data_IF_497835640728
#
_entry.id   IF_497835640728
#
_cell.length_a   1.000
_cell.length_b   1.000
_cell.length_c   1.000
_cell.angle_alpha   90.00
_cell.angle_beta   90.00
_cell.angle_gamma   90.00
#
_symmetry.space_group_name_H-M   'P 1'
#
loop_
_entity.id
_entity.type
_entity.pdbx_description
1 polymer ?
#
# COMPACT_ATOMS: atom_id res chain seq x y z
N UNK A 1 -8.53 -12.60 -5.16
CA UNK A 1 -7.92 -11.36 -5.10
C UNK A 1 -8.45 -11.01 -6.82
N UNK A 2 -9.27 -11.61 -7.39
CA UNK A 2 -9.19 -11.09 -8.74
C UNK A 2 -10.20 -10.80 -9.25
N UNK A 3 -11.59 -10.00 -8.22
CA UNK A 3 -12.91 -9.55 -8.12
C UNK A 3 -12.28 -8.11 -7.96
N UNK A 4 -11.69 -7.21 -7.40
CA UNK A 4 -11.56 -5.62 -7.89
C UNK A 4 -11.32 -5.87 -9.42
N UNK A 5 -10.31 -6.20 -9.92
CA UNK A 5 -10.22 -6.21 -11.30
C UNK A 5 -10.99 -6.21 -12.29
N UNK A 6 -12.12 -7.08 -11.88
CA UNK A 6 -13.62 -7.71 -13.01
C UNK A 6 -14.36 -6.63 -12.47
N UNK A 7 -14.77 -5.76 -11.35
CA UNK A 7 -15.23 -5.09 -10.94
C UNK A 7 -15.21 -3.52 -11.67
N UNK A 8 -13.92 -3.27 -11.73
CA UNK A 8 -13.60 -1.88 -12.45
C UNK A 8 -14.02 -2.48 -14.06
N UNK A 9 -14.06 -3.40 -14.55
CA UNK A 9 -14.46 -3.50 -16.34
C UNK A 9 -15.83 -3.37 -16.20
N UNK A 10 -17.00 -3.13 -15.56
CA UNK A 10 -18.34 -3.06 -14.85
C UNK A 10 -18.80 -1.33 -14.77
N UNK A 11 -17.44 -0.55 -14.82
CA UNK A 11 -17.81 0.67 -15.20
C UNK A 11 -17.89 1.78 -14.05
N UNK A 12 -17.48 0.80 -12.42
CA UNK A 12 -17.52 1.48 -10.91
C UNK A 12 -16.37 1.92 -10.84
N UNK A 13 -16.56 3.53 -10.53
CA UNK A 13 -15.44 4.33 -10.08
C UNK A 13 -14.47 3.71 -9.26
N UNK A 14 -13.08 3.65 -9.29
CA UNK A 14 -12.43 2.58 -8.12
C UNK A 14 -12.41 3.69 -6.91
N UNK A 15 -12.55 4.70 -6.44
CA UNK A 15 -12.68 5.25 -5.45
C UNK A 15 -14.23 4.87 -4.43
N UNK A 16 -15.29 4.66 -5.37
CA UNK A 16 -16.41 3.82 -4.88
C UNK A 16 -16.08 2.23 -4.63
N UNK A 17 -15.26 1.82 -5.42
CA UNK A 17 -15.53 0.56 -5.46
C UNK A 17 -14.54 0.29 -4.01
N UNK A 18 -13.41 0.72 -3.66
CA UNK A 18 -12.63 0.53 -2.54
C UNK A 18 -13.70 0.96 -1.43
N UNK A 19 -14.70 2.10 -1.11
CA UNK A 19 -15.74 2.67 -0.21
C UNK A 19 -16.45 1.64 0.07
N UNK A 20 -17.47 0.85 -0.97
CA UNK A 20 -18.42 -0.62 -0.97
C UNK A 20 -17.10 -1.42 -0.61
N UNK A 21 -15.72 -1.85 -0.46
CA UNK A 21 -14.71 -2.62 -0.15
C UNK A 21 -15.30 -2.78 2.07
N UNK A 22 -14.68 -1.54 1.87
CA UNK A 22 -14.31 -0.92 3.19
C UNK A 22 -16.26 -1.00 4.07
N UNK A 23 -16.91 -0.95 3.01
CA UNK A 23 -18.52 -0.62 4.04
C UNK A 23 -18.19 -1.84 4.61
N UNK A 24 -17.90 -3.31 4.38
CA UNK A 24 -18.36 -4.42 4.86
C UNK A 24 -17.48 -4.80 6.57
N UNK A 25 -16.97 -3.76 6.62
CA UNK A 25 -16.24 -4.09 8.01
C UNK A 25 -16.59 -2.91 8.67
N UNK A 26 -18.38 -1.96 8.32
CA UNK A 26 -18.82 -1.28 9.27
C UNK A 26 -18.79 -2.03 10.33
N UNK A 27 -18.79 -1.60 11.97
CA UNK A 27 -18.98 -2.13 13.13
C UNK A 27 -17.64 -3.30 13.27
N UNK A 28 -16.67 -3.26 12.88
CA UNK A 28 -15.70 -4.15 12.81
C UNK A 28 -14.79 -3.09 13.70
N UNK A 29 -14.36 -3.85 15.08
CA UNK A 29 -13.33 -3.46 15.83
C UNK A 29 -11.91 -2.92 15.26
N UNK A 30 -11.87 -1.81 15.71
CA UNK A 30 -10.57 -1.44 14.60
C UNK A 30 -8.92 -2.10 15.16
N UNK A 31 -9.06 -2.48 16.32
CA UNK A 31 -8.16 -3.15 17.51
C UNK A 31 -7.73 -4.37 16.95
N UNK A 32 -8.98 -5.56 16.55
CA UNK A 32 -9.43 -6.64 16.62
C UNK A 32 -8.57 -6.61 14.97
N UNK A 33 -8.95 -5.95 13.83
CA UNK A 33 -8.47 -5.55 12.67
C UNK A 33 -6.98 -5.92 12.71
N UNK A 34 -6.49 -4.81 13.35
CA UNK A 34 -5.18 -4.59 13.79
C UNK A 34 -4.41 -5.78 14.02
N UNK A 35 -4.78 -7.24 15.04
CA UNK A 35 -4.64 -7.86 15.06
C UNK A 35 -4.64 -9.28 14.54
N UNK A 36 -5.67 -9.19 13.62
CA UNK A 36 -5.85 -10.25 12.62
C UNK A 36 -4.95 -9.78 11.49
N UNK A 37 -4.22 -8.40 11.09
CA UNK A 37 -3.22 -8.54 9.91
C UNK A 37 -1.78 -8.52 10.76
N UNK A 38 -1.80 -8.37 12.04
CA UNK A 38 -0.39 -9.26 12.55
C UNK A 38 -0.48 -10.83 12.81
N UNK A 39 -1.41 -11.73 12.83
CA UNK A 39 -1.59 -12.69 12.10
C UNK A 39 -1.33 -13.24 10.95
N UNK A 40 -1.80 -12.75 10.44
CA UNK A 40 -2.16 -12.46 8.87
C UNK A 40 -0.08 -12.43 7.86
N UNK A 41 -0.01 -11.62 8.68
CA UNK A 41 1.43 -10.92 8.40
C UNK A 41 2.23 -12.26 8.47
N UNK A 42 2.42 -12.49 9.77
CA UNK A 42 3.20 -13.45 10.55
C UNK A 42 2.96 -14.77 8.94
N UNK A 43 2.16 -14.98 9.03
CA UNK A 43 1.73 -16.61 8.04
C UNK A 43 2.58 -16.03 6.67
N UNK A 44 2.52 -15.35 6.48
CA UNK A 44 2.94 -14.45 4.72
C UNK A 44 4.57 -14.81 5.31
N UNK A 45 5.47 -14.37 6.39
CA UNK A 45 6.98 -14.27 6.59
C UNK A 45 7.13 -15.34 6.84
N UNK A 46 6.48 -16.67 7.34
CA UNK A 46 6.84 -17.52 7.51
C UNK A 46 7.14 -18.38 5.98
N UNK A 47 6.19 -17.84 4.81
CA UNK A 47 6.30 -18.07 3.40
C UNK A 47 4.88 -19.52 3.72
N UNK A 48 3.89 -19.34 4.55
CA UNK A 48 2.81 -20.62 4.53
C UNK A 48 1.95 -20.12 3.58
N UNK A 49 2.06 -19.09 3.08
CA UNK A 49 0.75 -19.04 2.19
C UNK A 49 1.18 -18.44 0.72
N UNK A 50 2.58 -18.16 0.37
CA UNK A 50 2.77 -17.73 -0.56
C UNK A 50 4.14 -17.92 -1.99
N UNK A 51 4.86 -19.06 -0.89
CA UNK A 51 6.42 -18.63 -1.03
C UNK A 51 6.88 -17.45 -0.31
N UNK A 52 8.39 -17.54 -0.69
CA UNK A 52 9.04 -16.33 -0.31
C UNK A 52 8.03 -15.12 -0.38
N UNK A 53 8.16 -14.41 1.03
CA UNK A 53 7.30 -13.60 1.02
C UNK A 53 7.42 -11.93 0.71
N UNK A 54 9.14 -11.75 -0.13
CA UNK A 54 8.86 -10.91 -0.73
C UNK A 54 9.85 -10.48 -1.78
N UNK A 55 10.03 -9.82 -2.68
CA UNK A 55 10.41 -9.63 -4.43
C UNK A 55 11.55 -9.69 -4.01
N UNK A 56 12.78 -10.61 -3.99
CA UNK A 56 14.08 -9.61 -3.71
C UNK A 56 14.92 -8.81 -4.12
N UNK A 57 14.42 -8.24 -4.88
CA UNK A 57 15.02 -7.09 -5.73
C UNK A 57 14.62 -5.91 -5.01
N UNK A 58 12.82 -5.75 -5.05
CA UNK A 58 12.36 -4.77 -4.21
C UNK A 58 12.85 -4.59 -2.82
N UNK A 59 13.08 -5.68 -1.97
CA UNK A 59 14.28 -5.56 -0.89
C UNK A 59 15.03 -5.29 -1.09
N UNK A 60 16.23 -5.70 -1.85
CA UNK A 60 17.13 -5.30 -2.06
C UNK A 60 17.78 -3.47 -2.14
N UNK A 61 16.80 -2.66 -3.23
CA UNK A 61 16.24 -1.67 -3.40
C UNK A 61 16.25 -1.15 -2.61
N UNK A 62 14.73 -1.18 -1.57
CA UNK A 62 14.79 -0.94 -0.12
C UNK A 62 15.52 -0.73 0.95
N UNK A 63 16.50 -1.96 1.08
CA UNK A 63 17.96 -1.86 1.48
C UNK A 63 18.71 -0.69 1.69
N UNK A 64 19.36 -0.60 0.26
CA UNK A 64 19.77 -0.14 -0.48
C UNK A 64 19.44 2.07 -0.38
N UNK A 65 18.33 1.90 -0.52
CA UNK A 65 17.84 3.39 -0.18
C UNK A 65 17.71 3.54 1.59
N UNK A 66 17.91 2.83 1.99
CA UNK A 66 17.63 2.84 3.38
C UNK A 66 19.01 3.22 3.99
N UNK A 67 20.26 2.06 3.86
CA UNK A 67 21.71 2.14 3.82
C UNK A 67 22.14 3.72 3.12
N UNK A 68 21.77 4.13 2.20
CA UNK A 68 22.08 5.26 1.76
C UNK A 68 21.10 6.76 2.40
N UNK A 69 20.22 6.69 3.51
CA UNK A 69 19.51 7.50 3.96
C UNK A 69 18.33 8.15 3.51
N UNK A 70 17.97 7.47 2.49
CA UNK A 70 16.68 7.79 1.93
C UNK A 70 15.20 8.07 2.99
N UNK A 71 14.73 8.69 2.51
CA UNK A 71 13.42 8.55 2.95
C UNK A 71 12.68 7.33 2.55
N UNK A 72 12.00 6.60 2.95
CA UNK A 72 11.30 5.32 2.99
C UNK A 72 9.94 5.20 2.79
N UNK A 73 8.96 4.73 1.55
CA UNK A 73 7.30 5.27 2.07
C UNK A 73 7.09 3.34 1.54
N UNK A 74 5.92 2.80 2.01
CA UNK A 74 4.75 1.85 1.50
C UNK A 74 4.04 2.08 1.04
N UNK A 75 3.44 1.67 -0.03
CA UNK A 75 2.15 2.73 -0.86
C UNK A 75 1.39 2.02 -1.61
N UNK A 76 -0.31 1.81 -0.72
CA UNK A 76 -0.75 0.63 -1.29
C UNK A 76 -1.95 0.93 -1.27
N UNK A 77 -2.80 0.03 -1.99
CA UNK A 77 -4.34 -0.04 -1.58
C UNK A 77 -5.14 -0.35 -0.52
N UNK A 78 -4.81 -1.20 0.15
CA UNK A 78 -4.97 -1.70 1.50
C UNK A 78 -5.02 -1.02 2.31
N UNK A 79 -5.51 -1.35 3.81
CA UNK A 79 -5.43 -0.34 4.77
C UNK A 79 -4.33 -0.79 6.10
N UNK A 80 -4.25 0.38 6.78
CA UNK A 80 -3.31 0.44 7.83
C UNK A 80 -3.15 -1.01 8.40
N UNK A 81 -4.22 -1.99 8.47
CA UNK A 81 -4.01 -3.17 9.73
C UNK A 81 -2.80 -4.18 9.04
N UNK A 82 -3.10 -4.61 7.57
CA UNK A 82 -2.50 -5.25 6.13
C UNK A 82 -0.51 -4.24 6.54
N UNK A 83 -0.45 -3.40 6.22
CA UNK A 83 0.70 -2.64 6.17
C UNK A 83 1.40 -2.27 7.46
N UNK A 84 1.32 -2.01 8.96
CA UNK A 84 1.72 -1.98 10.11
C UNK A 84 2.77 -3.14 10.59
N UNK A 85 2.04 -4.25 10.36
CA UNK A 85 3.43 -5.55 10.26
C UNK A 85 4.27 -5.05 9.57
N UNK A 86 4.24 -5.08 7.91
CA UNK A 86 5.18 -4.79 7.00
C UNK A 86 6.25 -3.45 7.27
N UNK A 87 5.38 -2.53 8.21
CA UNK A 87 5.99 -1.19 7.76
C UNK A 87 6.99 -1.46 8.70
N UNK A 88 6.55 -2.04 10.42
CA UNK A 88 7.73 -2.48 10.89
C UNK A 88 8.57 -3.39 10.77
N UNK A 89 8.67 -4.50 10.27
CA UNK A 89 9.27 -5.54 10.23
C UNK A 89 10.88 -4.60 8.60
N UNK A 90 9.97 -4.05 7.91
CA UNK A 90 10.96 -3.91 6.30
C UNK A 90 11.48 -2.29 6.94
N UNK A 91 11.12 -2.04 8.13
CA UNK A 91 11.73 -0.09 8.74
C UNK A 91 11.53 0.83 7.88
N UNK A 92 10.09 0.94 6.98
CA UNK A 92 9.47 1.67 6.65
C UNK A 92 9.37 3.19 7.04
N UNK A 93 9.33 4.21 7.04
CA UNK A 93 9.53 5.40 7.56
C UNK A 93 7.86 5.82 7.30
N UNK A 94 7.62 5.94 6.11
CA UNK A 94 5.75 6.33 5.85
C UNK A 94 4.95 5.31 5.30
N UNK A 95 3.65 5.32 5.57
CA UNK A 95 2.92 4.31 4.87
C UNK A 95 1.35 5.40 4.13
N UNK A 96 1.50 5.52 3.17
CA UNK A 96 0.53 6.09 2.56
C UNK A 96 -0.67 4.79 1.93
N UNK A 97 -1.57 4.72 2.90
CA UNK A 97 -2.47 3.76 2.14
C UNK A 97 -3.70 4.48 2.69
N UNK A 98 -5.04 3.54 2.24
CA UNK A 98 -6.49 3.50 2.56
C UNK A 98 -6.57 3.78 3.94
N UNK A 99 -7.66 5.04 4.34
CA UNK A 99 -7.71 5.59 5.37
C UNK A 99 -9.51 5.21 5.74
N UNK A 100 -9.72 4.07 6.56
CA UNK A 100 -10.90 4.32 6.88
C UNK A 100 -11.25 4.76 7.99
N UNK A 101 -12.45 5.37 8.42
CA UNK A 101 -13.06 6.37 9.61
C UNK A 101 -13.14 5.46 11.10
N UNK A 102 -12.75 5.37 11.95
CA UNK A 102 -13.11 4.82 13.01
C UNK A 102 -13.83 6.02 14.01
N UNK A 103 -15.49 5.20 14.63
CA UNK A 103 -16.09 6.15 14.92
C UNK A 103 -15.36 6.23 16.99
N UNK A 104 -16.22 6.95 18.30
CA UNK A 104 -15.97 7.06 19.03
C UNK A 104 -15.42 6.19 19.66
N UNK A 105 -16.03 5.02 19.93
CA UNK A 105 -16.14 3.26 20.07
C UNK A 105 -14.92 2.75 19.74
N UNK A 106 -14.22 3.23 18.82
CA UNK A 106 -13.04 2.00 18.44
C UNK A 106 -13.47 1.13 16.87
N UNK A 107 -14.56 1.50 16.64
CA UNK A 107 -14.80 0.59 15.33
C UNK A 107 -14.92 1.17 14.33
N UNK A 108 -14.79 0.57 12.96
CA UNK A 108 -15.09 0.97 11.63
C UNK A 108 -16.45 1.80 11.91
N UNK A 109 -16.25 2.57 10.55
CA UNK A 109 -17.71 3.23 10.29
C UNK A 109 -18.33 2.70 8.90
N UNK A 110 -17.36 2.04 8.34
CA UNK A 110 -17.52 1.93 6.88
C UNK A 110 -17.45 2.20 6.08
N UNK A 111 -17.01 3.97 6.14
CA UNK A 111 -16.58 5.01 5.57
C UNK A 111 -15.22 5.09 5.51
N UNK A 112 -14.59 6.00 4.40
CA UNK A 112 -12.92 5.99 4.01
C UNK A 112 -12.87 7.31 4.04
N UNK A 113 -12.04 7.90 4.47
CA UNK A 113 -11.74 9.56 4.48
C UNK A 113 -10.78 9.72 2.80
N UNK A 114 -9.53 8.60 2.76
CA UNK A 114 -8.88 8.63 1.39
C UNK A 114 -8.87 7.66 1.00
N UNK A 115 -9.55 7.06 0.09
CA UNK A 115 -9.19 5.79 -0.50
C UNK A 115 -8.43 5.90 -1.65
N UNK A 116 -6.91 5.16 -1.70
CA UNK A 116 -5.60 5.17 -2.06
C UNK A 116 -5.48 4.59 -3.12
N UNK A 117 -6.61 4.81 -4.12
CA UNK A 117 -6.57 4.64 -5.62
C UNK A 117 -5.41 4.72 -5.94
N UNK A 118 -4.72 3.86 -7.79
CA UNK A 118 -3.74 4.31 -8.33
C UNK A 118 -3.63 5.71 -8.72
N UNK A 119 -4.44 6.55 -9.15
CA UNK A 119 -4.55 7.70 -8.88
C UNK A 119 -4.46 8.45 -7.44
N UNK A 120 -4.81 8.44 -6.42
CA UNK A 120 -4.75 8.66 -5.01
C UNK A 120 -2.82 8.36 -4.77
N UNK A 121 -2.44 6.91 -5.34
CA UNK A 121 -1.36 6.62 -4.98
C UNK A 121 -0.05 7.98 -5.91
N UNK A 122 -0.07 8.30 -6.74
CA UNK A 122 0.46 9.05 -7.35
C UNK A 122 0.10 10.73 -6.98
N UNK A 123 -0.98 10.92 -6.64
CA UNK A 123 -1.22 12.33 -6.10
C UNK A 123 -0.41 12.75 -4.30
N UNK A 124 -0.48 11.19 -3.61
CA UNK A 124 0.01 10.81 -2.46
C UNK A 124 1.81 10.80 -2.44
N UNK A 125 2.44 10.29 -3.25
CA UNK A 125 3.76 10.59 -3.20
C UNK A 125 3.91 11.78 -3.64
N UNK A 126 3.80 12.65 -4.55
CA UNK A 126 4.16 14.39 -5.04
C UNK A 126 4.35 14.94 -3.86
N UNK A 127 3.13 14.66 -3.08
CA UNK A 127 2.50 15.64 -1.69
C UNK A 127 3.71 15.20 -0.82
N UNK A 128 4.02 13.90 -0.43
CA UNK A 128 4.70 13.60 0.42
C UNK A 128 6.07 13.45 0.14
N UNK A 129 6.70 13.90 -0.86
CA UNK A 129 7.98 14.24 -1.72
C UNK A 129 8.23 15.74 -1.49
N UNK A 130 6.69 16.49 -1.28
CA UNK A 130 7.00 17.42 -1.38
C UNK A 130 7.14 18.42 0.57
N UNK A 131 6.73 17.11 1.25
CA UNK A 131 6.16 17.78 2.98
C UNK A 131 7.78 17.23 3.29
N UNK A 132 8.11 16.24 2.60
CA UNK A 132 9.85 15.79 3.05
C UNK A 132 10.98 16.87 2.51
N UNK A 133 10.80 18.02 1.51
CA UNK A 133 11.45 18.67 1.13
C UNK A 133 12.11 17.95 -0.42
N UNK A 134 11.79 17.11 -0.98
CA UNK A 134 12.26 16.38 -1.65
C UNK A 134 10.89 16.87 -3.15
N UNK A 135 12.06 16.95 -4.58
CA UNK A 135 10.90 16.95 -5.89
C UNK A 135 11.02 16.20 -6.22
N UNK A 136 9.74 15.52 -6.82
CA UNK A 136 9.25 13.81 -6.92
C UNK A 136 10.05 13.54 -8.59
N UNK A 137 10.94 14.49 -9.28
CA UNK A 137 12.25 14.09 -9.65
C UNK A 137 13.49 13.41 -9.36
N UNK A 138 13.57 13.46 -8.14
CA UNK A 138 15.10 13.36 -7.50
C UNK A 138 14.29 11.92 -6.48
N UNK A 139 12.77 11.73 -6.73
CA UNK A 139 12.61 10.26 -6.07
C UNK A 139 12.63 9.02 -7.28
N UNK A 140 12.70 8.10 -6.47
CA UNK A 140 12.71 6.45 -6.76
C UNK A 140 11.31 6.13 -6.90
N UNK A 141 11.04 5.18 -7.65
CA UNK A 141 9.14 4.36 -7.60
C UNK A 141 9.68 2.65 -7.55
N UNK A 142 9.38 2.11 -7.43
CA UNK A 142 9.12 0.68 -7.29
C UNK A 142 7.38 0.57 -7.54
N UNK A 143 7.11 -0.53 -8.86
CA UNK A 143 5.84 -1.26 -8.18
C UNK A 143 5.76 -1.86 -9.86
N UNK A 144 4.17 -2.34 -10.14
CA UNK A 144 3.98 -3.14 -10.91
C UNK A 144 3.48 -2.62 -12.05
N UNK A 145 3.17 -2.82 -13.48
CA UNK A 145 2.61 -2.24 -14.48
C UNK A 145 1.29 -2.22 -14.39
N UNK A 146 0.69 -2.83 -13.85
CA UNK A 146 -1.00 -3.03 -13.45
C UNK A 146 -1.55 -1.80 -13.06
N UNK A 147 -0.77 -1.48 -11.42
CA UNK A 147 -0.75 -0.81 -9.99
C UNK A 147 -0.30 0.87 -10.02
N UNK A 148 0.82 0.55 -10.87
CA UNK A 148 1.70 1.39 -10.33
C UNK A 148 1.98 2.49 -11.45
N UNK A 149 1.51 2.28 -12.70
CA UNK A 149 2.00 3.04 -14.06
C UNK A 149 2.16 4.74 -13.80
N UNK A 150 0.71 4.92 -13.15
CA UNK A 150 0.67 6.38 -12.81
C UNK A 150 1.51 6.90 -11.35
N UNK A 151 1.89 6.05 -10.78
CA UNK A 151 3.17 6.59 -9.53
C UNK A 151 4.62 6.97 -10.23
N UNK A 152 4.68 5.72 -11.24
CA UNK A 152 5.96 5.54 -11.58
C UNK A 152 6.19 6.59 -12.50
N UNK A 153 5.31 6.92 -13.39
CA UNK A 153 5.24 8.13 -14.57
C UNK A 153 5.44 9.21 -13.38
N UNK A 154 5.59 9.42 -12.09
CA UNK A 154 5.62 11.12 -11.61
C UNK A 154 6.73 11.06 -10.82
N UNK A 155 7.18 10.13 -11.06
CA UNK A 155 9.09 10.20 -10.28
C UNK A 155 10.11 10.07 -11.53
N UNK A 156 11.22 10.85 -10.74
CA UNK A 156 12.64 10.57 -12.27
C UNK A 156 13.41 9.43 -12.27
N UNK A 157 13.06 8.24 -11.32
CA UNK A 157 14.22 6.95 -11.41
C UNK A 157 13.18 5.98 -11.23
N UNK A 158 11.95 5.41 -11.98
CA UNK A 158 10.93 4.12 -12.08
C UNK A 158 11.72 3.21 -12.33
N UNK A 159 11.57 2.28 -11.69
CA UNK A 159 11.45 0.77 -12.01
C UNK A 159 10.49 -0.43 -11.83
N UNK A 160 10.05 -0.67 -12.63
CA UNK A 160 9.12 -1.87 -12.95
C UNK A 160 9.64 -3.25 -12.48
N UNK A 161 8.78 -3.33 -11.48
CA UNK A 161 8.83 -4.87 -10.27
C UNK A 161 7.90 -5.78 -11.86
N UNK A 162 8.01 -6.29 -12.85
CA UNK A 162 7.36 -7.48 -12.86
C UNK A 162 7.22 -8.58 -11.91
N UNK A 163 5.44 -8.88 -11.58
CA UNK A 163 5.31 -10.23 -10.67
C UNK A 163 5.02 -11.31 -11.65
N UNK A 164 5.32 -12.75 -11.48
CA UNK A 164 4.73 -13.90 -12.01
C UNK A 164 3.99 -14.19 -11.11
N UNK A 165 4.02 -13.77 -9.82
CA UNK A 165 2.84 -13.66 -8.65
C UNK A 165 2.90 -12.95 -7.71
N UNK A 166 2.46 -12.49 -6.50
CA UNK A 166 2.21 -11.95 -5.02
C UNK A 166 2.76 -10.54 -5.13
N UNK A 167 2.01 -9.93 -4.01
CA UNK A 167 1.75 -8.58 -3.93
C UNK A 167 2.91 -7.21 -2.81
N UNK A 168 3.10 -6.82 -3.42
CA UNK A 168 3.24 -5.33 -2.47
C UNK A 168 3.83 -4.03 -3.13
N UNK A 169 3.87 -3.51 -3.86
CA UNK A 169 4.83 -2.18 -4.57
C UNK A 169 5.24 -1.89 -3.02
N UNK A 170 6.78 -1.66 -3.17
CA UNK A 170 7.25 -0.77 -2.90
C UNK A 170 7.99 0.48 -3.33
N UNK A 171 7.77 1.26 -2.33
CA UNK A 171 8.44 2.95 -3.01
C UNK A 171 9.85 2.83 -3.49
#
# INVERSE_FOLDING_TARGET
MDQLGAMAGLGIDPPDLLRTYYRLYAGAPSAELAEQGRHWYEQVRLGRRTGPPFIARALAALRAHQDAGHLTALVSEAFAPCLAPLRKDLGADLVLCTEPLVDTEGCLTGEVRHPMTAAAKTRAVVRAAAEHGAGPLDCFGYGTRTDGLGLLSSVGNPTVIDVRTALVSLV
#
